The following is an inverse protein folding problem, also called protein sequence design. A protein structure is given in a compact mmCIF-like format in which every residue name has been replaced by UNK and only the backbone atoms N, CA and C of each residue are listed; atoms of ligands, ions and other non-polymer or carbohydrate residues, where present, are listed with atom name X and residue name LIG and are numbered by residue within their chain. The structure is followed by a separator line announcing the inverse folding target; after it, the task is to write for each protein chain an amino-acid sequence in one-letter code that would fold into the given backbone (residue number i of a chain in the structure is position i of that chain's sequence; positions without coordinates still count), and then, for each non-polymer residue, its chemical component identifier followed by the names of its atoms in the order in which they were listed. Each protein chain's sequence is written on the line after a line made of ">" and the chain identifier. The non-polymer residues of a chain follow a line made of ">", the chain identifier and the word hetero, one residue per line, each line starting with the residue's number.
data_IF_710711345664
#
_entry.id   IF_710711345664
#
_cell.length_a   1.000
_cell.length_b   1.000
_cell.length_c   1.000
_cell.angle_alpha   90.00
_cell.angle_beta   90.00
_cell.angle_gamma   90.00
#
_symmetry.space_group_name_H-M   'P 1'
#
loop_
_entity.id
_entity.type
_entity.pdbx_description
1 polymer ?
#
# COMPACT_ATOMS: atom_id res chain seq x y z
N UNK A 1 -25.81 6.44 -9.23
CA UNK A 1 -25.33 6.90 -8.54
C UNK A 1 -24.17 7.70 -8.99
N UNK A 2 -24.11 8.54 -8.93
CA UNK A 2 -22.60 9.37 -9.75
C UNK A 2 -21.75 9.16 -8.59
N UNK A 3 -20.68 8.78 -8.76
CA UNK A 3 -19.87 8.60 -8.35
C UNK A 3 -18.83 10.26 -7.79
N UNK A 4 -18.77 10.12 -6.29
CA UNK A 4 -18.59 11.33 -6.20
C UNK A 4 -17.05 11.65 -6.52
N UNK A 5 -16.87 12.75 -6.92
CA UNK A 5 -15.52 13.15 -7.77
C UNK A 5 -14.98 14.01 -6.73
N UNK A 6 -14.47 13.85 -5.74
CA UNK A 6 -13.99 15.15 -4.62
C UNK A 6 -12.71 15.53 -5.09
N UNK A 7 -11.97 15.08 -5.65
CA UNK A 7 -10.59 15.73 -6.67
C UNK A 7 -10.99 16.90 -7.69
N UNK A 8 -12.44 16.52 -8.61
CA UNK A 8 -12.69 17.17 -9.85
C UNK A 8 -13.13 18.46 -9.23
N UNK A 9 -13.23 19.45 -8.34
CA UNK A 9 -13.54 20.65 -7.75
C UNK A 9 -12.24 21.25 -8.09
N UNK A 10 -11.01 20.41 -7.69
CA UNK A 10 -9.89 20.93 -7.13
C UNK A 10 -9.16 21.74 -8.70
N UNK A 11 -7.87 22.64 -8.16
CA UNK A 11 -7.10 23.03 -9.23
C UNK A 11 -5.25 23.13 -8.77
N UNK A 12 -5.48 23.26 -9.57
CA UNK A 12 -3.32 23.48 -9.67
C UNK A 12 -3.61 24.98 -9.01
N UNK A 13 -2.69 25.72 -7.64
CA UNK A 13 -2.44 27.41 -7.60
C UNK A 13 -1.57 28.35 -8.49
N UNK A 14 -0.70 27.25 -9.56
CA UNK A 14 0.31 27.16 -10.41
C UNK A 14 0.36 26.90 -11.86
N UNK A 15 0.43 27.43 -13.07
CA UNK A 15 0.45 26.65 -14.50
C UNK A 15 1.70 25.97 -14.20
N UNK A 16 1.25 24.58 -14.93
CA UNK A 16 2.22 23.49 -15.33
C UNK A 16 3.05 24.28 -16.27
N UNK A 17 4.25 23.73 -16.21
CA UNK A 17 5.36 23.94 -17.14
C UNK A 17 5.02 23.45 -18.42
N UNK A 18 5.34 24.02 -19.73
CA UNK A 18 5.36 23.31 -20.74
C UNK A 18 5.05 22.11 -21.42
N UNK A 19 6.71 21.26 -20.75
CA UNK A 19 6.54 19.86 -21.27
C UNK A 19 5.15 19.18 -20.08
N UNK A 20 5.14 19.64 -19.05
CA UNK A 20 3.83 18.95 -17.86
C UNK A 20 2.75 19.48 -18.48
N UNK A 21 2.56 20.43 -19.33
CA UNK A 21 1.00 20.44 -19.58
C UNK A 21 1.32 19.51 -21.26
N UNK A 22 2.29 19.55 -21.70
CA UNK A 22 2.23 18.92 -23.18
C UNK A 22 2.52 17.11 -22.88
N UNK A 23 2.76 16.89 -21.92
CA UNK A 23 2.86 15.44 -21.46
C UNK A 23 1.40 15.08 -21.25
N UNK A 24 0.93 15.93 -20.30
CA UNK A 24 -0.85 15.86 -19.37
C UNK A 24 -1.43 15.21 -20.80
N UNK A 25 -1.36 16.53 -22.04
CA UNK A 25 -2.39 16.20 -22.59
C UNK A 25 -2.31 15.33 -23.62
N UNK A 26 -1.36 14.61 -23.70
CA UNK A 26 -0.80 13.30 -24.14
C UNK A 26 -1.35 11.86 -23.08
N UNK A 27 -1.63 12.49 -22.21
CA UNK A 27 -2.32 10.94 -21.39
C UNK A 27 -3.70 10.69 -21.26
N UNK A 28 -4.37 10.08 -21.76
CA UNK A 28 -6.08 10.04 -22.02
C UNK A 28 -6.50 9.69 -20.17
N UNK A 29 -7.33 10.80 -19.98
CA UNK A 29 -8.02 10.27 -18.61
C UNK A 29 -8.43 8.79 -18.37
N UNK A 30 -8.10 7.55 -18.32
CA UNK A 30 -9.00 6.17 -18.72
C UNK A 30 -8.53 5.55 -17.49
N UNK A 31 -10.17 5.29 -17.21
CA UNK A 31 -9.97 4.69 -16.02
C UNK A 31 -9.46 2.93 -16.07
N UNK A 32 -8.37 2.65 -15.74
CA UNK A 32 -7.62 2.02 -15.97
C UNK A 32 -6.43 1.68 -16.52
N UNK A 33 -6.22 2.66 -17.00
CA UNK A 33 -4.74 2.55 -17.72
C UNK A 33 -3.66 2.90 -16.52
N UNK A 34 -2.64 2.19 -17.05
CA UNK A 34 -1.41 1.96 -16.54
C UNK A 34 -0.14 2.68 -16.94
N UNK A 35 0.51 4.17 -16.38
CA UNK A 35 0.80 4.92 -17.11
C UNK A 35 2.11 4.89 -16.19
N UNK A 36 3.59 4.76 -17.50
CA UNK A 36 5.08 5.01 -16.79
C UNK A 36 5.86 6.62 -17.10
N UNK A 37 5.81 7.35 -16.28
CA UNK A 37 6.17 8.52 -16.46
C UNK A 37 7.87 8.42 -16.11
N UNK A 38 8.60 8.76 -16.80
CA UNK A 38 9.89 9.09 -16.77
C UNK A 38 10.39 10.49 -16.88
N UNK A 39 11.05 10.99 -16.10
CA UNK A 39 11.35 12.21 -16.01
C UNK A 39 12.83 12.32 -14.95
N UNK A 40 13.61 13.35 -15.35
CA UNK A 40 14.68 13.60 -14.29
C UNK A 40 14.65 13.91 -13.12
N UNK A 41 15.48 14.15 -12.31
CA UNK A 41 15.72 14.93 -11.48
C UNK A 41 14.74 16.31 -11.06
N UNK A 42 14.05 16.90 -10.43
CA UNK A 42 13.70 18.23 -10.49
C UNK A 42 12.57 18.28 -11.73
N UNK A 43 12.07 17.75 -12.30
CA UNK A 43 11.56 17.89 -13.46
C UNK A 43 9.71 18.44 -13.18
N UNK A 44 9.44 18.22 -11.63
CA UNK A 44 8.68 18.30 -11.05
C UNK A 44 7.60 17.18 -11.00
N UNK A 45 7.61 15.68 -10.90
CA UNK A 45 6.98 14.80 -11.21
C UNK A 45 6.04 14.76 -10.06
N UNK A 46 6.03 15.38 -9.03
CA UNK A 46 4.76 15.07 -8.03
C UNK A 46 3.87 16.11 -8.32
N UNK A 47 4.19 17.32 -8.65
CA UNK A 47 3.39 18.28 -9.67
C UNK A 47 2.70 17.35 -10.52
N UNK A 48 3.27 16.92 -11.20
CA UNK A 48 2.71 16.44 -12.45
C UNK A 48 1.24 15.27 -12.17
N UNK A 49 1.86 14.35 -10.88
CA UNK A 49 1.07 13.51 -10.36
C UNK A 49 -0.14 13.83 -9.89
N UNK A 50 -0.09 15.36 -9.21
CA UNK A 50 -0.98 15.74 -8.44
C UNK A 50 -1.79 16.29 -9.58
N UNK A 51 -1.37 16.72 -10.62
CA UNK A 51 -2.31 17.28 -11.98
C UNK A 51 -3.36 16.28 -12.49
N UNK A 52 -2.58 15.09 -12.52
CA UNK A 52 -3.14 14.00 -12.92
C UNK A 52 -4.11 13.57 -11.97
N UNK A 53 -4.18 13.42 -11.02
CA UNK A 53 -4.46 13.21 -9.68
C UNK A 53 -6.04 13.91 -10.04
N UNK A 54 -5.67 15.40 -10.32
CA UNK A 54 -6.93 16.52 -10.36
C UNK A 54 -7.75 16.17 -11.22
N UNK A 55 -6.48 15.84 -12.71
CA UNK A 55 -7.86 15.68 -14.11
C UNK A 55 -8.53 14.65 -14.05
N UNK A 56 -7.85 13.57 -13.32
CA UNK A 56 -8.66 12.21 -13.28
C UNK A 56 -10.09 12.24 -12.41
N UNK A 57 -9.77 13.28 -11.20
CA UNK A 57 -11.25 14.36 -10.21
C UNK A 57 -11.92 12.81 -9.53
N UNK A 58 -11.09 11.74 -9.20
CA UNK A 58 -11.52 10.39 -8.16
C UNK A 58 -10.47 11.05 -7.18
N UNK A 59 -10.82 10.37 -6.06
CA UNK A 59 -10.08 9.53 -5.28
C UNK A 59 -8.68 9.63 -4.83
N UNK A 60 -7.23 10.00 -4.75
CA UNK A 60 -6.13 9.46 -5.29
C UNK A 60 -5.36 9.05 -3.67
N UNK A 61 -4.44 7.79 -4.66
CA UNK A 61 -3.91 6.75 -3.74
C UNK A 61 -2.15 7.08 -4.13
N UNK A 62 -1.33 7.35 -3.08
CA UNK A 62 -0.19 7.73 -3.34
C UNK A 62 0.36 6.74 -2.42
N UNK A 63 1.71 5.90 -3.48
CA UNK A 63 2.41 5.16 -2.29
C UNK A 63 3.74 5.54 -2.58
N UNK A 64 4.50 6.37 -1.49
CA UNK A 64 5.70 6.04 -1.28
C UNK A 64 6.77 5.46 -0.77
N UNK A 65 8.11 5.59 -1.27
CA UNK A 65 9.09 4.39 -1.05
C UNK A 65 9.37 4.63 0.48
N UNK A 66 9.49 6.03 0.98
CA UNK A 66 9.64 6.26 2.23
C UNK A 66 9.11 6.98 2.94
N UNK A 67 8.69 7.59 4.42
CA UNK A 67 8.46 8.16 5.10
C UNK A 67 8.67 10.01 4.60
N UNK A 68 9.92 10.24 4.00
CA UNK A 68 10.67 11.49 3.75
C UNK A 68 9.83 11.82 2.51
N UNK A 69 9.57 10.68 1.34
CA UNK A 69 8.95 10.87 -0.16
C UNK A 69 7.36 11.13 0.43
N UNK A 70 6.95 10.18 1.55
CA UNK A 70 5.30 10.60 1.55
C UNK A 70 4.86 12.23 2.32
N UNK A 71 5.60 12.49 2.96
CA UNK A 71 6.04 14.07 3.80
C UNK A 71 6.05 14.92 2.81
N UNK A 72 6.97 14.35 1.67
CA UNK A 72 7.11 15.40 0.74
C UNK A 72 5.53 15.66 -0.37
N UNK A 73 5.12 14.65 -0.56
CA UNK A 73 3.65 14.47 -1.28
C UNK A 73 2.76 15.31 -0.61
N UNK A 74 2.39 14.73 0.97
CA UNK A 74 1.91 15.86 1.67
C UNK A 74 1.99 17.59 1.52
N UNK A 75 3.44 17.95 1.88
CA UNK A 75 3.47 19.65 1.59
C UNK A 75 3.36 19.47 0.45
N UNK A 76 3.36 18.88 -0.79
CA UNK A 76 3.42 19.30 -2.28
C UNK A 76 1.86 19.50 -2.45
N UNK A 77 1.30 18.68 -2.16
CA UNK A 77 -0.43 18.62 -2.31
C UNK A 77 -0.95 20.16 -1.71
N UNK A 78 -0.28 20.56 -0.17
CA UNK A 78 -0.52 21.32 0.67
C UNK A 78 -0.63 22.77 -0.46
N UNK A 79 0.97 22.55 -1.51
CA UNK A 79 1.25 23.86 -1.67
C UNK A 79 0.95 23.71 -2.94
N UNK A 80 0.13 22.86 -4.22
CA UNK A 80 0.25 23.31 -5.32
C UNK A 80 -1.41 22.65 -5.44
N UNK A 81 -2.28 22.10 -4.69
CA UNK A 81 -3.31 21.58 -4.82
C UNK A 81 -4.46 23.31 -4.27
N UNK A 82 -6.02 23.31 -4.58
CA UNK A 82 -6.86 24.28 -3.90
C UNK A 82 -7.55 23.65 -4.17
N UNK A 83 -8.70 23.14 -2.97
CA UNK A 83 -10.28 22.90 -3.18
C UNK A 83 -10.84 23.92 -3.49
N UNK A 84 -12.28 23.96 -3.92
CA UNK A 84 -13.15 25.19 -4.01
C UNK A 84 -12.96 25.99 -3.57
N UNK A 85 -13.15 26.43 -1.90
CA UNK A 85 -13.38 27.33 -0.54
C UNK A 85 -11.88 28.03 -0.81
N UNK A 86 -11.14 27.68 -1.37
CA UNK A 86 -9.54 28.05 -1.68
C UNK A 86 -8.70 27.59 -0.67
N UNK A 87 -8.85 26.56 0.11
CA UNK A 87 -7.94 25.99 0.76
C UNK A 87 -7.16 24.75 0.37
N UNK A 88 -6.44 23.94 1.15
CA UNK A 88 -5.48 22.40 0.45
C UNK A 88 -6.90 21.77 0.64
N UNK A 89 -6.71 20.78 -0.24
CA UNK A 89 -7.54 19.17 -0.28
C UNK A 89 -7.68 18.64 1.11
N UNK A 90 -8.36 17.91 0.78
CA UNK A 90 -8.37 17.10 2.00
C UNK A 90 -6.86 15.94 2.00
N UNK A 91 -6.08 15.73 3.01
CA UNK A 91 -5.03 14.83 2.85
C UNK A 91 -4.48 14.15 3.97
N UNK A 92 -4.67 13.11 3.56
CA UNK A 92 -4.39 11.67 5.25
C UNK A 92 -2.92 11.38 4.59
N UNK A 93 -2.24 11.42 5.31
CA UNK A 93 -0.82 10.07 5.66
C UNK A 93 -1.28 8.78 6.28
N UNK A 94 -2.08 8.54 6.56
CA UNK A 94 -3.08 7.07 7.21
C UNK A 94 -3.97 6.90 6.52
N UNK A 95 -4.23 5.49 6.46
CA UNK A 95 -5.02 4.62 6.09
C UNK A 95 -6.73 4.58 6.96
N UNK A 96 -7.67 4.82 5.77
CA UNK A 96 -8.68 5.23 6.70
C UNK A 96 -9.28 4.25 7.69
N UNK A 97 -9.27 4.88 9.05
CA UNK A 97 -10.08 3.50 10.12
C UNK A 97 -11.54 2.80 9.38
N UNK A 98 -11.96 2.36 10.65
CA UNK A 98 -13.60 1.40 10.24
C UNK A 98 -14.33 2.67 10.48
N UNK A 99 -15.55 2.40 9.45
CA UNK A 99 -16.36 3.29 9.37
C UNK A 99 -15.72 5.07 8.55
N UNK A 100 -14.44 5.15 8.65
CA UNK A 100 -13.89 6.59 8.05
C UNK A 100 -13.60 7.04 6.63
N UNK A 101 -14.48 7.79 6.11
CA UNK A 101 -14.10 8.42 4.74
C UNK A 101 -12.57 8.47 4.45
N UNK A 102 -12.41 7.94 3.33
CA UNK A 102 -11.02 8.64 2.73
C UNK A 102 -10.77 9.88 2.40
N UNK A 103 -9.94 10.28 2.20
CA UNK A 103 -9.19 11.32 2.55
C UNK A 103 -9.10 11.46 0.65
N UNK A 104 -9.51 12.93 0.45
CA UNK A 104 -9.52 13.06 -0.79
C UNK A 104 -8.03 12.60 -2.13
N UNK A 105 -6.50 13.29 -0.97
CA UNK A 105 -5.32 12.20 -1.03
C UNK A 105 -5.18 11.74 -0.19
N UNK A 106 -4.47 10.44 -0.40
CA UNK A 106 -4.24 9.54 0.92
C UNK A 106 -2.83 9.15 0.36
N UNK A 107 -1.65 9.46 1.21
CA UNK A 107 -0.14 9.31 1.07
C UNK A 107 0.47 8.52 1.84
N UNK A 108 0.49 6.98 1.52
CA UNK A 108 1.02 6.03 2.12
C UNK A 108 2.25 5.39 1.77
N UNK A 109 3.14 4.64 2.84
CA UNK A 109 4.50 4.43 1.99
C UNK A 109 3.73 2.78 2.10
N UNK A 110 4.54 2.20 0.99
CA UNK A 110 4.04 0.70 0.75
C UNK A 110 4.22 0.22 2.34
N UNK A 111 5.21 0.18 3.54
CA UNK A 111 5.64 -0.49 4.57
C UNK A 111 3.94 -0.13 5.43
N UNK A 112 3.30 1.31 5.42
CA UNK A 112 1.76 0.90 5.95
C UNK A 112 0.91 0.34 5.16
N UNK A 113 0.83 -0.03 3.90
CA UNK A 113 -0.10 -1.18 3.34
C UNK A 113 0.58 -2.15 3.61
N UNK A 114 1.32 -2.81 3.29
CA UNK A 114 2.12 -4.25 4.22
C UNK A 114 2.54 -4.62 5.36
N UNK A 115 2.33 -3.53 5.85
CA UNK A 115 2.90 -3.92 7.75
C UNK A 115 1.59 -4.61 8.17
N UNK A 116 1.80 -5.97 8.31
CA UNK A 116 2.17 -7.20 8.57
C UNK A 116 2.39 -6.66 10.38
N UNK A 117 1.25 -7.20 11.39
CA UNK A 117 1.62 -7.04 12.73
C UNK A 117 3.13 -7.68 12.66
N UNK A 118 3.86 -7.36 13.70
CA UNK A 118 5.14 -7.98 13.97
C UNK A 118 5.55 -9.41 14.18
N UNK A 119 4.02 -10.43 13.91
CA UNK A 119 4.14 -11.47 14.07
C UNK A 119 3.80 -11.71 12.82
N UNK A 120 3.64 -11.11 11.72
CA UNK A 120 3.66 -11.25 10.08
C UNK A 120 2.89 -12.75 9.44
N UNK A 121 2.44 -12.54 8.48
CA UNK A 121 1.60 -13.57 7.74
C UNK A 121 3.06 -14.83 7.45
N UNK A 122 4.21 -14.06 7.43
CA UNK A 122 5.31 -14.82 7.18
C UNK A 122 5.75 -15.74 8.10
N UNK A 123 5.41 -15.53 9.26
CA UNK A 123 5.38 -16.29 10.91
C UNK A 123 4.80 -17.17 10.64
N UNK A 124 3.77 -17.05 10.48
CA UNK A 124 2.50 -17.96 10.35
C UNK A 124 2.52 -18.91 9.58
N UNK A 125 2.97 -19.15 8.11
CA UNK A 125 3.29 -19.43 6.60
C UNK A 125 4.91 -20.22 7.55
N UNK A 126 6.10 -19.13 7.74
CA UNK A 126 6.62 -20.61 8.28
C UNK A 126 6.95 -21.68 9.53
N UNK A 127 5.65 -21.18 10.15
CA UNK A 127 5.23 -22.19 11.40
C UNK A 127 4.63 -23.27 11.03
N UNK A 128 3.49 -22.84 10.03
CA UNK A 128 3.19 -23.88 9.08
C UNK A 128 3.71 -24.68 8.25
N UNK A 129 4.52 -24.22 7.65
CA UNK A 129 5.59 -25.01 7.34
C UNK A 129 6.63 -25.54 8.02
N UNK A 130 6.73 -25.50 9.13
CA UNK A 130 7.64 -26.23 10.63
C UNK A 130 6.91 -27.31 10.89
N UNK A 131 5.19 -27.22 11.07
CA UNK A 131 4.92 -28.14 11.30
C UNK A 131 4.38 -29.67 9.99
N UNK A 132 4.46 -28.92 9.12
CA UNK A 132 4.79 -29.82 8.00
C UNK A 132 5.56 -30.63 7.83
N UNK A 133 7.25 -30.41 8.41
CA UNK A 133 8.34 -30.65 8.87
C UNK A 133 8.30 -31.70 9.70
N UNK A 134 7.51 -31.13 10.80
CA UNK A 134 7.45 -32.49 12.29
C UNK A 134 6.23 -33.32 12.14
N UNK A 135 5.32 -32.96 11.07
CA UNK A 135 4.75 -34.07 10.42
C UNK A 135 4.68 -35.03 9.98
N UNK A 136 6.36 -34.92 8.81
CA UNK A 136 6.72 -35.32 7.65
C UNK A 136 7.92 -36.06 8.38
N UNK A 137 8.78 -35.64 9.68
CA UNK A 137 9.42 -36.35 10.54
C UNK A 137 8.91 -37.24 11.80
N UNK A 138 7.30 -37.71 11.62
CA UNK A 138 6.93 -38.89 12.06
C UNK A 138 6.35 -38.68 13.04
N UNK A 139 5.93 -37.16 13.48
CA UNK A 139 4.87 -36.32 15.02
C UNK A 139 3.72 -36.27 14.17
N UNK A 140 2.38 -36.85 14.93
CA UNK A 140 1.25 -36.25 14.90
C UNK A 140 1.18 -34.60 14.95
N UNK A 141 0.38 -33.94 14.33
CA UNK A 141 -0.10 -32.76 14.43
C UNK A 141 -0.32 -32.16 15.39
N UNK A 142 -0.99 -32.41 16.27
CA UNK A 142 -0.91 -32.45 17.54
C UNK A 142 -0.24 -32.19 18.84
N UNK A 143 0.85 -33.23 18.37
CA UNK A 143 1.84 -33.24 18.98
C UNK A 143 3.07 -32.11 18.35
N UNK A 144 3.24 -31.92 17.32
CA UNK A 144 4.02 -30.99 16.63
C UNK A 144 3.61 -29.62 17.25
N UNK A 145 2.02 -29.28 17.12
CA UNK A 145 1.65 -27.80 17.33
C UNK A 145 2.48 -27.49 19.14
N UNK A 146 2.25 -28.52 19.74
CA UNK A 146 2.09 -28.26 21.34
C UNK A 146 4.11 -28.04 21.08
N UNK A 147 4.98 -29.18 20.75
CA UNK A 147 6.17 -28.88 20.68
C UNK A 147 6.32 -26.98 20.41
N UNK A 148 5.92 -26.68 19.03
CA UNK A 148 6.32 -25.65 18.90
C UNK A 148 5.92 -24.35 19.86
N UNK A 149 4.51 -24.33 20.47
CA UNK A 149 4.23 -23.55 21.62
C UNK A 149 5.22 -23.50 22.80
N UNK A 150 5.55 -25.18 23.27
CA UNK A 150 6.52 -25.06 24.15
C UNK A 150 7.69 -24.18 23.83
N UNK A 151 8.57 -24.53 22.57
CA UNK A 151 9.59 -23.70 21.98
C UNK A 151 9.59 -22.74 22.19
N UNK A 152 8.30 -22.09 21.28
CA UNK A 152 8.44 -20.36 21.56
C UNK A 152 8.18 -19.98 23.46
N UNK A 153 7.40 -20.55 24.15
CA UNK A 153 7.74 -19.95 25.80
C UNK A 153 9.11 -20.55 26.70
N UNK A 154 9.56 -21.38 26.33
CA UNK A 154 10.56 -21.72 26.61
C UNK A 154 12.15 -21.88 26.15
N UNK A 155 12.15 -21.66 25.37
CA UNK A 155 13.36 -21.06 24.07
C UNK A 155 12.84 -20.25 23.10
N UNK A 156 12.64 -19.30 23.21
CA UNK A 156 11.94 -18.36 22.22
C UNK A 156 13.05 -17.52 21.05
N UNK A 157 14.52 -18.11 21.58
CA UNK A 157 15.78 -17.74 20.87
C UNK A 157 15.62 -18.70 19.77
N UNK A 158 15.56 -19.66 20.19
CA UNK A 158 15.74 -21.03 19.33
C UNK A 158 14.38 -20.91 18.34
N UNK A 159 13.37 -21.15 18.99
CA UNK A 159 12.10 -20.87 17.70
C UNK A 159 12.03 -19.44 16.90
N UNK A 160 12.78 -18.27 17.29
CA UNK A 160 12.65 -17.50 15.87
C UNK A 160 13.94 -17.88 15.14
N UNK A 161 14.75 -18.60 15.64
CA UNK A 161 15.74 -18.88 15.00
C UNK A 161 15.52 -19.54 13.69
N UNK A 162 14.32 -20.87 14.49
CA UNK A 162 13.63 -21.66 13.76
C UNK A 162 12.24 -21.23 12.43
N UNK A 163 12.03 -20.25 13.32
CA UNK A 163 11.15 -19.48 11.84
C UNK A 163 11.87 -18.76 10.86
N UNK A 164 13.21 -18.09 11.21
CA UNK A 164 13.70 -17.35 10.51
C UNK A 164 14.47 -18.57 9.06
N UNK A 165 14.74 -19.33 9.45
CA UNK A 165 15.29 -20.29 8.57
C UNK A 165 14.05 -20.70 7.74
N UNK A 166 12.67 -21.02 7.72
CA UNK A 166 11.49 -21.12 7.12
C UNK A 166 11.09 -20.07 6.27
N UNK A 167 11.09 -18.88 6.98
CA UNK A 167 10.98 -17.71 6.24
C UNK A 167 11.43 -17.27 5.10
N UNK A 168 12.80 -17.65 5.16
CA UNK A 168 13.13 -17.39 3.94
C UNK A 168 13.45 -18.63 2.33
N UNK A 169 12.74 -19.50 2.79
CA UNK A 169 12.12 -20.59 1.91
C UNK A 169 11.16 -20.31 1.68
N UNK A 170 9.49 -19.94 2.54
CA UNK A 170 8.46 -19.41 2.15
C UNK A 170 8.31 -18.16 1.19
N UNK A 171 9.39 -17.11 1.43
CA UNK A 171 9.48 -15.72 0.41
C UNK A 171 10.27 -16.18 -0.52
N UNK A 172 10.84 -16.96 -1.07
CA UNK A 172 11.49 -17.35 -2.21
C UNK A 172 10.22 -18.19 -3.29
N UNK A 173 9.17 -18.52 -2.35
CA UNK A 173 7.76 -19.19 -2.89
C UNK A 173 7.01 -17.79 -3.68
N UNK A 174 7.31 -16.89 -2.98
CA UNK A 174 5.88 -15.92 -3.89
C UNK A 174 5.75 -15.57 -4.90
N UNK A 175 6.89 -15.40 -5.84
CA UNK A 175 6.57 -15.27 -7.04
C UNK A 175 5.98 -16.50 -7.45
N UNK A 176 5.69 -17.57 -7.05
CA UNK A 176 4.93 -18.99 -7.15
C UNK A 176 2.99 -18.79 -6.63
N UNK A 177 3.08 -18.11 -6.14
CA UNK A 177 1.73 -17.66 -5.33
C UNK A 177 0.92 -17.14 -6.17
N UNK A 178 -0.39 -17.32 -6.39
CA UNK A 178 -1.40 -16.56 -7.15
C UNK A 178 -1.52 -15.34 -6.11
N UNK A 179 -2.51 -14.56 -6.87
CA UNK A 179 -2.81 -13.01 -6.36
C UNK A 179 -3.81 -13.37 -5.12
N UNK A 180 -4.91 -14.28 -5.51
CA UNK A 180 -5.17 -14.61 -3.77
C UNK A 180 -4.61 -15.21 -2.68
N UNK A 181 -3.46 -15.96 -2.75
CA UNK A 181 -2.57 -16.62 -2.25
C UNK A 181 -1.88 -15.74 -1.19
N UNK A 182 -1.24 -14.63 -2.39
CA UNK A 182 -0.74 -12.99 -1.85
C UNK A 182 -1.65 -12.46 -1.16
N UNK A 183 -2.91 -12.42 -1.45
CA UNK A 183 -3.63 -11.55 -0.64
C UNK A 183 -3.50 -12.07 0.65
N UNK A 184 -3.90 -13.84 0.68
CA UNK A 184 -4.36 -13.65 2.26
C UNK A 184 -2.59 -13.87 3.33
N UNK A 185 -1.72 -13.70 2.61
CA UNK A 185 -0.36 -13.20 3.56
C UNK A 185 -0.90 -12.25 3.92
N UNK A 186 -1.55 -11.01 3.38
CA UNK A 186 -1.64 -9.95 4.16
C UNK A 186 -2.12 -9.60 5.16
N UNK A 187 -1.84 -9.08 5.87
CA UNK A 187 -2.53 -9.12 7.51
C UNK A 187 -4.21 -8.54 7.17
N UNK A 188 -5.08 -9.09 7.79
CA UNK A 188 -6.45 -8.66 7.78
C UNK A 188 -6.70 -7.05 8.31
N UNK A 189 -6.03 -6.87 8.61
CA UNK A 189 -6.22 -5.07 8.59
C UNK A 189 -5.11 -4.21 7.31
N UNK A 190 -5.00 -5.14 6.22
CA UNK A 190 -3.99 -4.52 5.61
C UNK A 190 -5.01 -4.33 4.08
N UNK A 191 -5.43 -5.61 4.07
CA UNK A 191 -6.47 -6.13 3.11
C UNK A 191 -7.80 -4.98 3.36
N UNK A 192 -8.02 -5.07 4.86
CA UNK A 192 -9.59 -4.35 4.76
C UNK A 192 -9.17 -2.74 4.48
N UNK A 193 -8.22 -2.16 4.50
CA UNK A 193 -7.70 -0.57 4.23
C UNK A 193 -7.44 -0.76 2.84
N UNK A 194 -7.09 -1.68 1.86
CA UNK A 194 -6.75 -1.81 1.02
C UNK A 194 -8.50 -1.55 0.04
N UNK A 195 -8.98 -2.63 0.47
CA UNK A 195 -10.66 -2.55 0.38
C UNK A 195 -11.59 -1.34 0.66
N UNK A 196 -11.42 -0.76 1.46
CA UNK A 196 -11.68 0.30 1.75
C UNK A 196 -11.18 1.58 0.94
N UNK A 197 -10.09 2.06 0.77
CA UNK A 197 -9.62 2.76 -0.74
C UNK A 197 -10.32 2.02 -1.93
N UNK A 198 -10.19 1.01 -2.02
CA UNK A 198 -10.85 0.09 -3.52
C UNK A 198 -12.30 0.69 -3.58
N UNK A 199 -13.09 0.71 -2.47
CA UNK A 199 -14.66 0.83 -2.71
C UNK A 199 -14.93 2.21 -2.60
N UNK A 200 -13.67 2.86 -1.89
CA UNK A 200 -13.91 4.90 -2.05
C UNK A 200 -13.59 5.12 -3.96
N UNK A 201 -13.65 4.05 -4.73
CA UNK A 201 -12.91 4.65 -6.06
C UNK A 201 -11.73 5.34 -6.21
N UNK A 202 -10.47 4.83 -5.05
CA UNK A 202 -9.27 5.73 -5.14
C UNK A 202 -8.64 4.95 -6.22
N UNK A 203 -7.98 6.02 -7.25
CA UNK A 203 -7.20 5.81 -8.59
C UNK A 203 -5.65 5.92 -7.61
N UNK A 204 -4.95 4.61 -8.24
CA UNK A 204 -3.55 5.17 -7.64
C UNK A 204 -2.52 5.33 -7.94
N UNK A 205 -1.24 6.40 -7.70
CA UNK A 205 -0.24 7.34 -8.22
C UNK A 205 0.87 6.94 -7.94
#
# INVERSE_FOLDING_TARGET
>A
MTAERPLAPCRLSAPLRGYQADLLARVAPDDGAALHLVAPPGAGKTVLGLALAVRNGRRALVLAPTTVIRAQWAEQAARFLRAPDGGPPDVADHPPGPGEEPADLTVLTYQALSVVDAAGPWESAARERWLDDLVRDGRTPARAGAWLDSLAQDNPAAYRRGLRSRTAAVRARVDELDDDAVAALLAPGARQRLDSLVAAGAATI
#
